data_IF_013242455088
#
_entry.id   IF_013242455088
#
_cell.length_a   1.000
_cell.length_b   1.000
_cell.length_c   1.000
_cell.angle_alpha   90.00
_cell.angle_beta   90.00
_cell.angle_gamma   90.00
#
_symmetry.space_group_name_H-M   'P 1'
#
loop_
_entity.id
_entity.type
_entity.pdbx_description
1 polymer ?
#
# COMPACT_ATOMS: atom_id res chain seq x y z
N UNK A 1 11.53 -9.69 14.84
CA UNK A 1 11.60 -7.52 14.66
C UNK A 1 11.93 -7.45 16.27
N UNK A 2 12.34 -6.62 16.41
CA UNK A 2 12.88 -6.03 17.63
C UNK A 2 11.39 -5.30 18.38
N UNK A 3 10.84 -6.00 19.21
CA UNK A 3 9.58 -5.01 20.00
C UNK A 3 10.01 -3.86 20.79
N UNK A 4 10.17 -2.47 19.98
CA UNK A 4 10.44 -1.34 20.41
C UNK A 4 11.49 -0.89 19.53
N UNK A 5 11.48 -0.33 18.29
CA UNK A 5 12.46 -0.13 17.54
C UNK A 5 12.24 1.01 16.70
N UNK A 6 10.43 0.92 16.74
CA UNK A 6 9.70 1.35 15.59
C UNK A 6 9.41 1.09 14.03
N UNK A 7 9.05 1.18 13.16
CA UNK A 7 9.38 1.03 11.64
C UNK A 7 10.71 0.49 11.02
N UNK A 8 10.93 -0.72 10.25
CA UNK A 8 12.07 -0.58 9.26
C UNK A 8 13.42 -0.80 9.70
N UNK A 9 14.25 0.32 9.69
CA UNK A 9 16.05 -0.19 9.66
C UNK A 9 16.48 1.12 9.79
N UNK A 10 17.52 1.37 10.66
CA UNK A 10 18.74 2.03 11.25
C UNK A 10 19.34 2.39 9.77
N UNK A 11 19.77 1.61 8.84
CA UNK A 11 20.65 1.72 8.02
C UNK A 11 20.38 0.76 7.19
N UNK A 12 20.63 1.51 5.73
CA UNK A 12 20.37 0.41 4.67
C UNK A 12 21.10 -0.65 4.36
N UNK A 13 22.35 -0.60 5.13
CA UNK A 13 23.10 -2.23 5.50
C UNK A 13 21.88 -3.33 6.31
N UNK A 14 21.71 -2.45 7.09
CA UNK A 14 20.56 -3.59 7.74
C UNK A 14 19.26 -4.04 7.24
N UNK A 15 19.08 -2.98 6.47
CA UNK A 15 17.45 -3.04 5.47
C UNK A 15 18.06 -4.38 4.63
N UNK A 16 19.14 -4.31 3.98
CA UNK A 16 19.69 -5.27 3.04
C UNK A 16 19.40 -6.78 3.36
N UNK A 17 19.77 -6.73 4.98
CA UNK A 17 19.44 -8.04 5.80
C UNK A 17 18.24 -8.52 6.04
N UNK A 18 17.26 -7.63 5.95
CA UNK A 18 15.68 -7.76 6.16
C UNK A 18 15.08 -8.92 5.45
N UNK A 19 14.14 -9.75 6.22
CA UNK A 19 13.24 -10.69 5.54
C UNK A 19 12.94 -10.21 4.10
N UNK A 20 13.11 -11.35 2.90
CA UNK A 20 12.68 -11.22 1.76
C UNK A 20 10.59 -10.88 1.92
N UNK A 21 10.16 -9.64 1.36
CA UNK A 21 9.19 -9.50 1.25
C UNK A 21 7.84 -10.68 0.43
N UNK A 22 6.95 -11.03 1.45
CA UNK A 22 5.80 -12.22 0.93
C UNK A 22 4.58 -11.89 -0.24
N UNK A 23 4.33 -10.41 -0.12
CA UNK A 23 3.53 -9.80 -1.20
C UNK A 23 4.22 -8.33 -1.94
N UNK A 24 3.66 -8.17 -2.53
CA UNK A 24 3.69 -6.52 -3.03
C UNK A 24 2.20 -6.39 -3.33
N UNK A 25 1.66 -4.82 -3.42
CA UNK A 25 1.01 -3.83 -3.65
C UNK A 25 1.29 -3.26 -4.71
N UNK A 26 0.16 -3.06 -5.34
CA UNK A 26 0.29 -2.78 -6.76
C UNK A 26 -1.01 -2.30 -7.37
N UNK A 27 -0.58 -0.24 -7.55
CA UNK A 27 -1.76 0.71 -7.90
C UNK A 27 -2.05 0.05 -9.32
N UNK A 28 -3.42 -0.10 -10.19
CA UNK A 28 -3.46 -0.99 -11.16
C UNK A 28 -4.72 0.08 -11.41
N UNK A 29 -4.35 0.77 -12.81
CA UNK A 29 -5.19 1.88 -13.47
C UNK A 29 -6.07 1.64 -14.54
N UNK A 30 -7.52 2.03 -14.22
CA UNK A 30 -8.17 1.54 -15.53
C UNK A 30 -8.46 2.77 -17.05
N UNK A 31 -7.82 4.48 -15.94
CA UNK A 31 -7.69 5.39 -16.70
C UNK A 31 -7.14 5.04 -17.97
N UNK A 32 -7.65 5.81 -19.35
CA UNK A 32 -7.38 5.76 -20.57
C UNK A 32 -7.09 4.42 -21.42
N UNK A 33 -7.93 3.65 -20.95
CA UNK A 33 -8.62 2.26 -21.20
C UNK A 33 -9.92 2.62 -21.88
N UNK A 34 -10.22 1.66 -22.58
CA UNK A 34 -11.98 0.94 -22.77
C UNK A 34 -12.84 1.25 -21.73
N UNK A 35 -12.03 0.49 -20.49
CA UNK A 35 -12.82 -0.13 -19.58
C UNK A 35 -13.50 1.21 -18.52
N UNK A 36 -14.55 1.24 -17.97
CA UNK A 36 -15.02 2.10 -17.51
C UNK A 36 -15.18 1.33 -15.90
N UNK A 37 -14.07 1.46 -15.44
CA UNK A 37 -14.26 0.62 -13.76
C UNK A 37 -13.00 1.34 -13.05
N UNK A 38 -13.29 1.34 -11.99
CA UNK A 38 -12.73 2.45 -10.71
C UNK A 38 -11.04 1.48 -10.90
N UNK A 39 -10.01 2.19 -10.66
CA UNK A 39 -8.92 1.51 -10.40
C UNK A 39 -8.82 0.66 -9.28
N UNK A 40 -7.90 -0.02 -8.87
CA UNK A 40 -7.76 -0.92 -8.05
C UNK A 40 -6.45 -0.81 -7.35
N UNK A 41 -6.07 -1.57 -5.98
CA UNK A 41 -4.81 -1.97 -5.49
C UNK A 41 -5.01 -3.41 -5.57
N UNK A 42 -3.98 -3.79 -6.45
CA UNK A 42 -3.83 -5.24 -6.27
C UNK A 42 -3.08 -5.78 -5.35
N UNK A 43 -3.32 -7.02 -4.76
CA UNK A 43 -2.39 -7.58 -3.80
C UNK A 43 -1.36 -9.03 -4.39
N UNK A 44 -0.18 -9.24 -4.78
CA UNK A 44 0.48 -10.15 -5.34
C UNK A 44 1.17 -10.62 -4.65
N UNK A 45 0.60 -12.20 -4.62
CA UNK A 45 1.25 -13.41 -3.38
C UNK A 45 3.30 -13.59 -4.28
N UNK A 46 4.37 -13.07 -3.76
CA UNK A 46 5.49 -13.03 -4.25
C UNK A 46 6.64 -14.09 -3.19
N UNK A 47 5.94 -14.90 -2.18
CA UNK A 47 6.31 -16.06 -2.06
C UNK A 47 6.70 -17.23 -2.55
N UNK A 48 7.82 -17.66 -2.85
CA UNK A 48 7.86 -18.80 -3.98
C UNK A 48 7.87 -20.05 -3.17
N UNK A 49 6.70 -20.11 -1.91
CA UNK A 49 7.01 -21.19 -1.30
C UNK A 49 5.30 -21.18 -1.48
N UNK A 50 4.79 -20.06 -1.04
CA UNK A 50 2.97 -20.25 -1.70
C UNK A 50 2.39 -20.82 -2.68
N UNK A 51 1.61 -21.70 -2.35
CA UNK A 51 0.67 -22.32 -3.61
C UNK A 51 -0.15 -21.46 -4.74
N UNK A 52 0.01 -20.29 -4.14
CA UNK A 52 -0.27 -18.70 -4.59
C UNK A 52 0.62 -18.04 -5.63
N UNK A 53 1.86 -18.28 -5.38
CA UNK A 53 3.12 -17.60 -5.78
C UNK A 53 2.65 -17.05 -7.15
N UNK A 54 3.09 -15.77 -7.50
CA UNK A 54 2.93 -14.98 -8.50
C UNK A 54 1.56 -14.88 -9.32
N UNK A 55 0.57 -15.26 -8.42
CA UNK A 55 -0.65 -14.67 -8.54
C UNK A 55 -1.55 -13.28 -7.76
N UNK A 56 -2.41 -12.57 -8.49
CA UNK A 56 -3.25 -12.14 -8.10
C UNK A 56 -4.14 -12.43 -6.43
N UNK A 57 -3.67 -12.12 -5.33
CA UNK A 57 -4.67 -12.72 -4.08
C UNK A 57 -5.60 -12.10 -3.94
N UNK A 58 -5.84 -10.93 -3.77
CA UNK A 58 -6.81 -9.89 -3.82
C UNK A 58 -6.91 -8.46 -4.74
N UNK A 59 -8.03 -7.68 -5.05
CA UNK A 59 -8.35 -6.71 -5.54
C UNK A 59 -9.15 -5.85 -4.74
N UNK A 60 -8.39 -4.89 -4.07
CA UNK A 60 -9.18 -3.84 -3.85
C UNK A 60 -9.60 -2.75 -4.56
N UNK A 61 -10.95 -2.30 -5.30
CA UNK A 61 -11.53 -1.39 -6.32
C UNK A 61 -11.64 -0.04 -5.48
N UNK A 62 -11.74 0.93 -5.59
CA UNK A 62 -11.11 1.97 -5.67
C UNK A 62 -13.01 2.58 -5.36
N UNK A 63 -13.41 3.39 -4.63
CA UNK A 63 -14.76 3.62 -4.77
C UNK A 63 -15.24 4.39 -5.84
N UNK A 64 -14.15 5.38 -6.56
CA UNK A 64 -13.89 6.19 -7.29
C UNK A 64 -13.94 5.91 -8.66
N UNK A 65 -14.14 6.50 -10.09
CA UNK A 65 -14.21 6.08 -11.55
C UNK A 65 -13.22 7.86 -11.41
N UNK A 66 -11.99 7.76 -12.35
CA UNK A 66 -11.15 8.55 -13.17
C UNK A 66 -10.31 9.09 -12.22
N UNK A 67 -9.81 8.65 -10.89
CA UNK A 67 -8.81 8.62 -10.18
C UNK A 67 -7.54 8.90 -10.82
N UNK A 68 -6.67 7.54 -11.09
CA UNK A 68 -5.31 7.69 -11.63
C UNK A 68 -4.39 7.15 -10.36
N UNK A 69 -4.77 5.74 -10.12
CA UNK A 69 -3.52 5.80 -8.81
C UNK A 69 -2.32 5.76 -9.55
N UNK A 70 -1.79 6.56 -9.43
CA UNK A 70 -0.02 6.66 -9.78
C UNK A 70 1.19 6.01 -9.18
N UNK A 71 1.35 6.97 -7.96
CA UNK A 71 2.49 6.30 -6.72
C UNK A 71 1.69 6.12 -5.56
N UNK A 72 2.53 5.26 -4.81
CA UNK A 72 2.16 5.07 -3.30
C UNK A 72 3.34 5.34 -2.78
N UNK A 73 2.87 4.98 -1.11
CA UNK A 73 3.99 5.33 -0.01
C UNK A 73 3.53 4.74 1.55
N UNK A 74 4.34 4.44 2.07
CA UNK A 74 4.25 4.50 3.48
C UNK A 74 3.72 5.02 4.64
N UNK A 75 2.66 5.37 5.74
CA UNK A 75 2.44 6.12 6.62
C UNK A 75 3.93 6.77 7.24
N UNK A 76 4.88 5.50 7.48
CA UNK A 76 5.86 5.67 8.47
C UNK A 76 7.07 4.40 8.07
N UNK A 77 8.04 4.40 7.59
CA UNK A 77 9.01 3.52 7.49
C UNK A 77 10.52 3.89 8.46
N UNK A 78 11.62 3.65 7.35
CA UNK A 78 12.63 3.48 7.90
C UNK A 78 13.00 4.89 8.90
N UNK A 79 12.35 5.94 8.21
CA UNK A 79 13.06 7.50 9.05
C UNK A 79 12.43 7.73 9.96
N UNK A 80 11.58 6.40 10.86
CA UNK A 80 11.46 6.41 12.26
C UNK A 80 11.96 5.55 12.54
N UNK A 81 12.84 5.30 12.23
CA UNK A 81 13.59 3.85 13.07
C UNK A 81 13.99 4.95 14.93
N UNK A 82 13.79 3.63 15.67
CA UNK A 82 13.65 4.24 16.99
C UNK A 82 12.79 4.91 17.77
N UNK A 83 11.37 4.78 17.08
CA UNK A 83 10.07 5.66 17.79
C UNK A 83 9.38 4.33 17.70
N UNK A 84 8.99 4.21 18.66
CA UNK A 84 8.04 2.98 19.25
C UNK A 84 6.81 3.57 18.89
N UNK A 85 6.51 4.70 18.69
CA UNK A 85 4.92 5.01 18.55
C UNK A 85 4.39 5.52 17.13
N UNK A 86 5.48 5.32 16.08
CA UNK A 86 4.83 4.62 14.90
C UNK A 86 4.66 3.18 14.81
N UNK A 87 3.95 3.17 13.51
CA UNK A 87 4.28 1.94 12.48
C UNK A 87 3.59 2.06 11.25
N UNK A 88 4.14 0.88 10.68
CA UNK A 88 4.10 0.86 9.27
C UNK A 88 2.96 0.43 8.91
N UNK A 89 1.46 0.65 8.67
CA UNK A 89 0.77 -0.67 8.76
C UNK A 89 -0.48 0.42 7.86
N UNK A 90 -0.44 1.54 7.36
CA UNK A 90 -1.04 1.83 5.99
C UNK A 90 -0.37 2.20 4.98
N UNK A 91 -0.87 2.23 3.64
CA UNK A 91 -0.69 2.63 2.37
C UNK A 91 -1.41 4.15 2.13
N UNK A 92 -1.02 5.15 1.64
CA UNK A 92 -1.10 5.98 1.34
C UNK A 92 -0.92 6.38 0.10
N UNK A 93 -2.35 6.51 -1.01
CA UNK A 93 -2.64 6.19 -2.58
C UNK A 93 -3.22 7.63 -2.90
N UNK A 94 -2.40 8.44 -3.10
CA UNK A 94 -2.87 9.80 -3.74
C UNK A 94 -3.61 9.99 -5.15
N UNK A 95 -4.45 9.81 -5.88
CA UNK A 95 -5.26 9.86 -7.37
C UNK A 95 -4.29 11.42 -7.77
N UNK A 96 -3.96 10.83 -8.88
CA UNK A 96 -3.42 11.92 -9.63
C UNK A 96 -4.53 12.97 -10.34
N UNK A 97 -5.35 12.63 -10.73
CA UNK A 97 -6.58 13.47 -11.64
C UNK A 97 -7.26 13.90 -10.69
N UNK A 98 -7.71 13.11 -9.91
CA UNK A 98 -9.29 13.44 -8.89
C UNK A 98 -8.28 14.68 -7.59
N UNK A 99 -7.12 14.50 -6.98
CA UNK A 99 -6.64 14.74 -6.12
C UNK A 99 -6.86 14.07 -4.83
N UNK A 100 -8.10 12.97 -4.94
CA UNK A 100 -8.26 12.05 -3.57
C UNK A 100 -6.96 11.58 -2.95
N UNK A 101 -7.26 11.13 -2.01
CA UNK A 101 -6.28 10.27 -0.69
C UNK A 101 -6.81 9.46 -0.16
N UNK A 102 -6.50 7.97 -0.99
CA UNK A 102 -7.02 6.91 -0.15
C UNK A 102 -6.19 6.68 0.82
N UNK A 103 -6.40 6.36 2.03
CA UNK A 103 -5.77 5.49 3.34
C UNK A 103 -5.94 4.35 3.45
N UNK A 104 -5.26 3.49 3.39
CA UNK A 104 -5.35 1.56 2.96
C UNK A 104 -4.90 1.08 4.22
N UNK A 105 -5.71 0.62 5.03
CA UNK A 105 -5.47 -0.01 6.17
C UNK A 105 -4.65 -2.02 5.33
N UNK A 106 -3.17 -2.06 5.65
CA UNK A 106 -2.57 -3.13 5.07
C UNK A 106 -1.87 -3.84 6.82
N UNK A 107 -2.18 -3.23 7.46
CA UNK A 107 -1.73 -3.89 9.31
C UNK A 107 -2.93 -5.06 9.34
N UNK A 108 -4.42 -4.78 9.54
CA UNK A 108 -5.37 -5.54 9.80
C UNK A 108 -4.92 -7.31 9.23
N UNK A 109 -5.33 -7.07 8.14
CA UNK A 109 -5.31 -8.42 7.10
C UNK A 109 -4.21 -7.99 5.73
N UNK A 110 -2.86 -7.95 5.84
CA UNK A 110 -1.99 -7.51 4.90
C UNK A 110 -2.87 -8.56 3.41
N UNK A 111 -3.26 -9.51 3.29
CA UNK A 111 -3.54 -10.20 2.05
C UNK A 111 -4.66 -9.63 1.28
N UNK A 112 -5.77 -9.06 2.27
CA UNK A 112 -6.65 -8.62 2.10
C UNK A 112 -6.82 -7.27 2.49
N UNK A 113 -6.34 -6.00 1.73
CA UNK A 113 -6.36 -4.61 2.20
C UNK A 113 -7.56 -4.07 2.28
N UNK A 114 -8.07 -3.20 2.98
CA UNK A 114 -8.96 -2.26 3.28
C UNK A 114 -9.41 -0.54 3.03
N UNK A 115 -9.99 -0.49 2.50
CA UNK A 115 -9.94 1.47 2.69
C UNK A 115 -10.50 1.38 4.23
N UNK A 116 -9.72 2.31 5.30
CA UNK A 116 -9.33 3.00 6.26
C UNK A 116 -10.39 4.38 5.95
N UNK A 117 -9.61 5.31 5.03
CA UNK A 117 -10.19 6.81 5.28
C UNK A 117 -9.86 7.42 3.67
N UNK A 118 -10.82 7.81 3.34
CA UNK A 118 -10.63 8.59 2.22
C UNK A 118 -10.88 10.04 1.92
N UNK A 119 -9.55 10.88 1.69
CA UNK A 119 -9.63 12.43 1.61
C UNK A 119 -10.13 12.90 0.36
N UNK A 120 -10.89 13.86 -0.04
CA UNK A 120 -10.97 14.22 -0.68
C UNK A 120 -10.74 15.93 -0.44
N UNK A 121 -10.88 16.95 -1.86
CA UNK A 121 -10.82 18.05 -1.41
C UNK A 121 -12.35 18.60 -1.02
N UNK A 122 -12.15 19.32 0.16
CA UNK A 122 -13.05 20.18 0.94
C UNK A 122 -13.53 21.75 0.07
N UNK A 123 -14.60 21.57 -0.68
CA UNK A 123 -14.87 23.31 -1.33
C UNK A 123 -14.78 24.05 -0.19
N UNK A 124 -14.11 25.14 -0.12
CA UNK A 124 -14.15 26.42 0.62
C UNK A 124 -15.51 26.67 0.24
#
# INVERSE_FOLDING_TARGET
MCSGCGPGYRSPLDAMKGPRERIVYLPCIYRSTAVQKPDYLATVDVDPESPTYCQVIHRLPMPNLNDELHHSGWNACSSCFGDPTRTRNRLILPSLISSRIYVIDVGTEPRSPRIHKVSSRTRC
#
